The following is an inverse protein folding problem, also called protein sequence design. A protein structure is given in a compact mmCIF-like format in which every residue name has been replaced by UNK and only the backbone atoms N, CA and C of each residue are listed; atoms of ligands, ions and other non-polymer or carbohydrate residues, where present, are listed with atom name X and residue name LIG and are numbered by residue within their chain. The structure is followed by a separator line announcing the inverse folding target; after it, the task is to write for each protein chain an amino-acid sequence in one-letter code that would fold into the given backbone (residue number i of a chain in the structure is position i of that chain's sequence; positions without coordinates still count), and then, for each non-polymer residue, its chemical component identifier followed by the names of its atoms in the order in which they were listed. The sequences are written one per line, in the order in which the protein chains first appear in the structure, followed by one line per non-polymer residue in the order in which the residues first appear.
data_IF_820871566367
#
_entry.id   IF_820871566367
#
_cell.length_a   1.000
_cell.length_b   1.000
_cell.length_c   1.000
_cell.angle_alpha   90.00
_cell.angle_beta   90.00
_cell.angle_gamma   90.00
#
_symmetry.space_group_name_H-M   'P 1'
#
loop_
_entity.id
_entity.type
_entity.pdbx_description
1 polymer ?
#
# COMPACT_ATOMS: atom_id res chain seq x y z
N UNK A 1 79.27 -49.55 22.29
CA UNK A 1 78.16 -48.59 20.89
C UNK A 1 77.10 -49.13 21.04
N UNK A 2 76.21 -48.77 21.29
CA UNK A 2 74.46 -49.18 21.38
C UNK A 2 74.07 -47.29 20.85
N UNK A 3 73.33 -47.94 19.61
CA UNK A 3 72.71 -46.45 19.00
C UNK A 3 71.28 -46.48 20.00
N UNK A 4 70.86 -45.76 20.37
CA UNK A 4 69.33 -45.38 21.23
C UNK A 4 68.39 -44.73 19.71
N UNK A 5 67.55 -45.38 19.44
CA UNK A 5 66.66 -44.90 18.45
C UNK A 5 64.91 -44.00 19.53
N UNK A 6 65.51 -42.79 19.42
CA UNK A 6 64.39 -42.17 19.33
C UNK A 6 62.83 -41.71 18.73
N UNK A 7 62.27 -42.61 19.31
CA UNK A 7 60.46 -42.58 17.97
C UNK A 7 59.52 -41.76 18.92
N UNK A 8 59.73 -40.66 18.16
CA UNK A 8 58.85 -39.27 18.12
C UNK A 8 57.28 -39.81 17.58
N UNK A 9 56.62 -39.89 18.36
CA UNK A 9 55.02 -40.25 18.05
C UNK A 9 54.72 -38.82 17.85
N UNK A 10 54.21 -38.63 16.55
CA UNK A 10 53.49 -37.43 16.61
C UNK A 10 52.02 -37.88 16.54
N UNK A 11 51.25 -37.10 17.59
CA UNK A 11 50.00 -37.06 17.62
C UNK A 11 49.07 -35.81 16.99
N UNK A 12 48.18 -36.08 15.95
CA UNK A 12 47.91 -35.13 15.41
C UNK A 12 46.18 -35.35 15.71
N UNK A 13 46.14 -33.76 16.47
CA UNK A 13 44.72 -33.61 16.44
C UNK A 13 43.94 -33.63 15.72
N UNK A 14 42.90 -33.65 15.29
CA UNK A 14 41.89 -32.86 14.42
C UNK A 14 41.43 -31.67 15.28
N UNK A 15 41.82 -30.47 13.90
CA UNK A 15 41.14 -29.42 14.49
C UNK A 15 39.34 -29.28 13.81
N UNK A 16 38.13 -29.61 14.46
CA UNK A 16 37.20 -29.12 14.18
C UNK A 16 36.89 -27.92 13.61
N UNK A 17 37.01 -27.40 12.80
CA UNK A 17 36.57 -26.32 11.96
C UNK A 17 35.33 -26.02 12.07
N UNK A 18 34.90 -25.52 13.36
CA UNK A 18 33.23 -24.72 13.04
C UNK A 18 32.83 -24.14 12.23
N UNK A 19 32.41 -24.70 10.91
CA UNK A 19 31.68 -24.10 10.25
C UNK A 19 30.28 -23.13 10.59
N UNK A 20 30.98 -21.64 10.98
CA UNK A 20 29.46 -20.87 10.68
C UNK A 20 29.76 -20.40 9.81
N UNK A 21 27.75 -21.37 9.54
CA UNK A 21 27.15 -20.60 8.64
C UNK A 21 26.48 -19.64 8.94
N UNK A 22 27.08 -18.38 8.21
CA UNK A 22 26.42 -17.07 8.24
C UNK A 22 25.23 -17.25 7.66
N UNK A 23 23.62 -17.26 8.53
CA UNK A 23 22.62 -17.24 8.25
C UNK A 23 22.52 -16.29 7.20
N UNK A 24 22.15 -15.90 6.29
CA UNK A 24 21.95 -14.63 5.64
C UNK A 24 20.53 -14.56 6.36
N UNK A 25 20.19 -13.25 6.75
CA UNK A 25 18.96 -12.86 7.17
C UNK A 25 18.22 -12.59 6.33
N UNK A 26 17.05 -13.34 5.73
CA UNK A 26 15.96 -12.73 4.98
C UNK A 26 15.83 -11.57 4.83
N UNK A 27 15.53 -10.36 3.59
CA UNK A 27 14.98 -9.23 4.08
C UNK A 27 13.68 -9.55 4.66
N UNK A 28 13.90 -8.94 5.67
CA UNK A 28 12.57 -8.61 6.29
C UNK A 28 11.72 -7.66 5.90
N UNK A 29 10.50 -8.04 5.16
CA UNK A 29 9.38 -7.27 5.21
C UNK A 29 9.33 -5.95 5.47
N UNK A 30 9.48 -4.59 5.63
CA UNK A 30 8.37 -3.96 6.22
C UNK A 30 7.47 -4.10 7.08
N UNK A 31 7.34 -4.49 8.34
CA UNK A 31 6.32 -4.73 9.56
C UNK A 31 5.89 -4.12 9.54
N UNK A 32 4.29 -4.30 8.99
CA UNK A 32 2.80 -3.58 8.87
C UNK A 32 3.05 -2.65 10.14
N UNK A 33 3.18 -1.52 10.29
CA UNK A 33 3.56 -0.58 11.33
C UNK A 33 1.81 -1.06 12.17
N UNK A 34 1.55 -1.44 12.87
CA UNK A 34 0.20 -1.05 13.68
C UNK A 34 0.55 -0.34 14.90
N UNK A 35 -0.07 0.60 14.70
CA UNK A 35 -0.68 1.67 16.10
C UNK A 35 -1.79 1.66 16.85
N UNK A 36 -1.93 1.24 17.73
CA UNK A 36 -2.98 1.19 19.01
C UNK A 36 -2.94 2.30 19.86
N UNK A 37 -4.52 3.04 20.27
CA UNK A 37 -4.52 4.18 20.77
C UNK A 37 -6.12 4.60 21.13
N UNK A 38 -5.95 5.31 22.34
CA UNK A 38 -7.16 5.83 23.09
C UNK A 38 -7.40 7.01 21.90
N UNK A 39 -8.73 7.29 21.51
CA UNK A 39 -9.35 8.41 20.64
C UNK A 39 -9.42 9.46 21.86
N UNK A 40 -8.56 10.87 21.29
CA UNK A 40 -8.87 11.72 22.08
C UNK A 40 -9.58 12.93 21.29
N UNK A 41 -9.72 12.87 20.11
CA UNK A 41 -10.65 13.99 19.33
C UNK A 41 -10.82 13.40 17.93
N UNK A 42 -11.88 13.53 17.44
CA UNK A 42 -11.84 12.75 15.82
C UNK A 42 -12.45 14.15 15.26
N UNK A 43 -12.32 14.25 13.81
CA UNK A 43 -12.70 15.35 12.91
C UNK A 43 -12.68 14.59 11.63
N UNK A 44 -13.97 14.60 11.44
CA UNK A 44 -14.53 14.18 10.42
C UNK A 44 -14.31 15.10 8.56
N UNK A 45 -14.14 14.59 7.97
CA UNK A 45 -14.00 15.23 6.73
C UNK A 45 -13.72 14.13 5.16
N UNK A 46 -14.80 14.47 4.09
CA UNK A 46 -15.31 14.08 3.18
C UNK A 46 -14.96 12.44 2.88
N UNK A 47 -13.89 12.16 2.74
CA UNK A 47 -13.15 10.59 2.72
C UNK A 47 -12.27 10.20 4.03
N UNK A 48 -12.31 10.57 4.79
CA UNK A 48 -11.11 10.56 6.08
C UNK A 48 -11.83 10.78 7.56
N UNK A 49 -11.81 9.90 8.19
CA UNK A 49 -11.41 10.55 9.70
C UNK A 49 -10.16 10.76 10.32
N UNK A 50 -9.52 11.76 10.83
CA UNK A 50 -9.23 12.34 11.05
C UNK A 50 -8.87 11.79 13.04
N UNK A 51 -7.84 11.71 13.55
CA UNK A 51 -8.03 10.98 15.10
C UNK A 51 -6.53 11.64 15.65
N UNK A 52 -7.16 12.42 16.95
CA UNK A 52 -5.58 12.27 17.69
C UNK A 52 -5.98 11.32 18.72
N UNK A 53 -4.95 10.20 18.53
CA UNK A 53 -5.04 8.80 19.32
C UNK A 53 -3.82 9.12 20.65
N UNK A 54 -3.93 8.95 22.00
CA UNK A 54 -3.17 8.83 22.80
C UNK A 54 -2.86 7.43 23.09
N UNK A 55 -1.58 7.38 22.77
CA UNK A 55 -0.53 6.05 22.26
C UNK A 55 0.52 5.53 23.20
N UNK A 56 0.80 4.45 23.49
CA UNK A 56 2.27 4.53 24.16
C UNK A 56 3.12 5.69 23.99
N UNK A 57 3.50 6.21 22.72
CA UNK A 57 4.47 6.28 22.64
C UNK A 57 4.44 8.09 22.70
N UNK A 58 3.04 8.47 23.22
CA UNK A 58 2.78 10.24 23.07
C UNK A 58 1.42 10.11 22.20
N UNK A 59 0.82 11.52 22.12
CA UNK A 59 -0.12 11.96 21.04
C UNK A 59 0.43 12.03 19.75
N UNK A 60 -0.63 11.21 18.63
CA UNK A 60 -0.43 11.52 17.43
C UNK A 60 -1.72 11.39 16.66
N UNK A 61 -1.08 11.95 15.04
CA UNK A 61 -2.80 12.08 14.57
C UNK A 61 -2.38 11.07 13.71
N UNK A 62 -3.72 10.20 13.29
CA UNK A 62 -3.95 9.43 12.44
C UNK A 62 -5.23 10.10 11.52
N UNK A 63 -4.78 9.55 10.26
CA UNK A 63 -5.93 9.58 9.24
C UNK A 63 -6.37 8.43 8.73
N UNK A 64 -7.56 7.58 8.78
CA UNK A 64 -7.70 6.97 8.03
C UNK A 64 -9.39 6.92 7.15
N UNK A 65 -9.81 5.75 6.63
CA UNK A 65 -10.95 5.76 5.42
C UNK A 65 -12.44 6.40 6.66
N UNK A 66 -13.12 6.64 5.74
CA UNK A 66 -14.48 7.71 6.63
C UNK A 66 -14.94 6.30 6.91
N UNK A 67 -15.08 6.35 8.58
CA UNK A 67 -15.45 5.57 9.61
C UNK A 67 -16.09 6.15 10.85
N UNK A 68 -17.16 5.91 11.41
CA UNK A 68 -17.54 6.12 12.55
C UNK A 68 -16.84 5.74 13.54
N UNK A 69 -16.14 6.56 14.25
CA UNK A 69 -15.22 6.46 15.48
C UNK A 69 -15.81 7.33 16.81
N UNK A 70 -16.13 7.03 18.13
CA UNK A 70 -16.18 7.34 19.02
C UNK A 70 -14.83 8.35 19.88
N UNK A 71 -15.05 9.40 20.49
CA UNK A 71 -13.70 9.54 21.47
C UNK A 71 -13.65 8.98 22.89
N UNK A 72 -12.73 8.45 22.81
CA UNK A 72 -12.74 7.67 23.86
C UNK A 72 -12.47 6.21 24.28
N UNK A 73 -12.47 5.61 22.52
CA UNK A 73 -12.87 4.26 22.20
C UNK A 73 -11.27 4.03 21.47
N UNK A 74 -11.04 2.66 21.74
CA UNK A 74 -9.38 2.47 21.55
C UNK A 74 -9.55 1.60 20.46
N UNK A 75 -8.71 2.30 19.82
CA UNK A 75 -8.21 1.66 18.20
C UNK A 75 -6.78 1.22 17.86
N UNK A 76 -7.05 0.65 17.20
CA UNK A 76 -5.66 0.24 16.35
C UNK A 76 -5.43 0.37 14.75
N UNK A 77 -4.78 0.88 14.22
CA UNK A 77 -4.53 1.26 12.75
C UNK A 77 -3.35 0.61 12.78
N UNK A 78 -3.77 -0.50 11.47
CA UNK A 78 -3.20 -1.09 10.53
C UNK A 78 -2.12 -0.58 9.45
N UNK A 79 -1.44 -1.16 9.26
CA UNK A 79 -0.37 -0.39 7.67
C UNK A 79 -0.35 0.81 7.84
N UNK A 80 -0.45 1.24 9.02
CA UNK A 80 -0.22 2.66 9.65
C UNK A 80 1.68 3.37 8.89
N UNK A 81 1.62 4.47 7.95
CA UNK A 81 2.24 4.89 7.17
C UNK A 81 2.60 6.24 7.57
N UNK A 82 3.57 6.66 8.53
CA UNK A 82 3.98 7.97 8.73
C UNK A 82 3.76 9.14 7.63
N UNK A 83 3.80 9.86 8.01
CA UNK A 83 3.97 11.67 6.97
C UNK A 83 4.20 12.02 7.83
N UNK A 84 5.17 13.06 7.21
CA UNK A 84 5.54 13.85 7.34
C UNK A 84 5.12 15.55 7.44
N UNK A 85 5.63 16.54 8.25
CA UNK A 85 4.63 17.76 7.10
C UNK A 85 3.02 17.91 6.27
N UNK A 86 2.63 16.93 6.58
CA UNK A 86 1.28 16.85 5.96
C UNK A 86 0.51 17.83 5.54
N UNK A 87 -0.22 18.84 5.22
CA UNK A 87 -0.87 19.94 4.99
C UNK A 87 -2.14 19.10 4.47
N UNK A 88 -3.40 19.23 5.47
CA UNK A 88 -4.64 18.86 5.23
C UNK A 88 -5.18 20.21 4.45
N UNK A 89 -5.71 20.44 3.54
CA UNK A 89 -6.47 21.74 2.91
C UNK A 89 -8.10 21.58 3.75
N UNK A 90 -8.40 20.65 3.81
CA UNK A 90 -10.00 20.28 4.18
C UNK A 90 -9.73 21.01 5.92
N UNK A 91 -8.94 20.27 6.49
CA UNK A 91 -8.56 21.20 7.89
C UNK A 91 -8.11 22.75 8.31
N UNK A 92 -7.44 22.74 7.51
CA UNK A 92 -6.48 24.00 7.39
C UNK A 92 -5.54 23.74 8.16
N UNK A 93 -5.06 22.84 8.28
CA UNK A 93 -3.67 22.54 9.21
C UNK A 93 -2.87 21.76 9.04
N UNK A 94 -1.34 22.03 9.33
CA UNK A 94 -0.19 21.11 9.09
C UNK A 94 0.17 20.41 9.78
N UNK A 95 0.01 18.84 10.00
CA UNK A 95 0.61 17.86 10.98
C UNK A 95 2.09 17.95 10.51
N UNK A 96 2.58 17.93 11.61
CA UNK A 96 4.13 17.82 11.57
C UNK A 96 4.56 16.27 11.32
N UNK A 97 3.40 15.26 11.80
CA UNK A 97 3.84 13.75 11.42
C UNK A 97 1.98 13.80 11.78
N UNK A 98 1.40 12.43 10.83
CA UNK A 98 0.61 11.96 10.73
C UNK A 98 0.50 10.87 10.33
N UNK A 99 -0.24 9.53 10.99
CA UNK A 99 -0.08 8.14 10.30
C UNK A 99 -1.17 8.19 9.19
N UNK A 100 -0.93 7.77 8.10
CA UNK A 100 -1.94 7.05 7.50
C UNK A 100 -1.97 5.57 7.43
N UNK A 101 -3.60 4.74 7.95
CA UNK A 101 -3.09 3.38 7.65
C UNK A 101 -5.10 3.01 7.64
N UNK A 102 -5.55 1.83 8.09
CA UNK A 102 -6.87 1.60 8.49
C UNK A 102 -6.81 0.97 9.56
N UNK A 103 -8.14 1.17 10.27
CA UNK A 103 -8.84 0.84 11.70
C UNK A 103 -8.71 -0.55 11.47
N UNK A 104 -8.97 -1.38 12.57
CA UNK A 104 -9.23 -2.23 13.20
C UNK A 104 -10.10 -2.28 13.85
N UNK A 105 -11.18 -3.03 13.92
CA UNK A 105 -12.00 -3.55 15.16
C UNK A 105 -12.85 -2.78 15.24
N UNK A 106 -13.08 -1.49 14.26
CA UNK A 106 -14.72 -0.81 14.15
C UNK A 106 -15.23 -1.67 13.19
N UNK A 107 -15.88 -2.98 13.04
CA UNK A 107 -16.45 -3.80 12.36
C UNK A 107 -17.41 -4.88 13.67
N UNK A 108 -18.34 -4.19 14.52
CA UNK A 108 -19.27 -4.50 15.19
C UNK A 108 -19.80 -4.13 16.12
N UNK A 109 -20.48 -2.68 16.13
CA UNK A 109 -21.37 -2.73 17.05
C UNK A 109 -22.42 -2.45 16.55
N UNK A 110 -23.20 -3.86 16.88
CA UNK A 110 -24.51 -4.07 16.76
C UNK A 110 -25.10 -3.18 17.39
N UNK A 111 -26.27 -2.26 16.93
CA UNK A 111 -27.36 -1.74 17.86
C UNK A 111 -27.63 -0.67 16.71
N UNK A 112 -29.23 -0.55 16.45
CA UNK A 112 -29.58 0.44 15.49
C UNK A 112 -29.40 1.66 15.32
N UNK A 113 -28.73 1.98 13.61
CA UNK A 113 -29.31 3.52 13.01
C UNK A 113 -28.98 2.46 11.89
N UNK A 114 -29.81 3.60 10.93
CA UNK A 114 -30.69 2.93 9.59
C UNK A 114 -29.21 2.42 8.65
N UNK A 115 -29.14 1.96 7.86
CA UNK A 115 -28.33 1.29 6.95
C UNK A 115 -27.89 2.26 5.99
N UNK A 116 -26.96 2.78 6.52
CA UNK A 116 -26.11 3.30 5.16
C UNK A 116 -25.85 2.14 4.29
N UNK A 117 -26.63 1.72 3.14
CA UNK A 117 -26.55 0.40 2.65
C UNK A 117 -24.52 0.33 2.02
N UNK A 118 -23.84 -0.26 2.71
CA UNK A 118 -22.69 -1.04 2.21
C UNK A 118 -23.04 -1.60 0.92
N UNK A 119 -22.21 -0.12 0.19
CA UNK A 119 -22.87 -0.85 -1.54
C UNK A 119 -22.05 -1.80 -1.48
N UNK A 120 -22.83 -3.33 -1.35
CA UNK A 120 -22.28 -4.06 -1.95
C UNK A 120 -20.90 -4.50 -2.51
N UNK A 121 -19.79 -4.95 -2.11
CA UNK A 121 -19.00 -5.21 -3.14
C UNK A 121 -19.86 -5.99 -3.71
N UNK A 122 -19.46 -5.53 -5.61
CA UNK A 122 -19.87 -5.40 -6.53
C UNK A 122 -18.91 -7.29 -6.72
N UNK A 123 -19.42 -8.17 -6.21
CA UNK A 123 -18.66 -9.40 -6.66
C UNK A 123 -19.04 -9.99 -8.46
N UNK A 124 -19.75 -9.24 -8.77
CA UNK A 124 -19.76 -9.46 -10.65
C UNK A 124 -18.77 -9.58 -11.39
N UNK A 125 -18.10 -10.51 -11.71
CA UNK A 125 -17.09 -10.35 -12.49
C UNK A 125 -16.60 -9.46 -13.21
N UNK A 126 -15.85 -9.00 -13.21
CA UNK A 126 -15.32 -7.62 -13.64
C UNK A 126 -15.03 -8.06 -15.26
N UNK A 127 -15.75 -7.42 -16.43
CA UNK A 127 -15.05 -8.03 -17.86
C UNK A 127 -15.42 -6.34 -18.62
N UNK A 128 -14.35 -5.73 -18.92
CA UNK A 128 -14.18 -4.43 -19.67
C UNK A 128 -13.42 -5.08 -20.41
N UNK A 129 -13.73 -4.29 -21.77
CA UNK A 129 -12.95 -5.10 -23.05
C UNK A 129 -12.12 -3.86 -23.43
N UNK A 130 -10.93 -4.44 -23.30
CA UNK A 130 -9.83 -4.13 -24.09
C UNK A 130 -9.50 -2.63 -24.69
N UNK A 131 -9.27 -1.46 -24.60
CA UNK A 131 -8.88 -0.12 -25.51
C UNK A 131 -8.71 -0.60 -26.97
N UNK A 132 -8.99 0.18 -27.75
CA UNK A 132 -8.69 0.59 -28.55
C UNK A 132 -7.90 1.14 -29.22
N UNK A 133 -7.00 0.92 -30.46
CA UNK A 133 -5.51 1.74 -30.70
C UNK A 133 -4.07 0.89 -30.33
N UNK A 134 -3.15 1.70 -31.15
CA UNK A 134 -1.65 1.13 -31.29
C UNK A 134 -1.24 0.76 -29.28
N UNK A 135 -1.31 1.89 -28.37
CA UNK A 135 -1.26 1.97 -26.98
C UNK A 135 -2.24 1.22 -26.40
N UNK A 136 -2.48 0.42 -26.65
CA UNK A 136 -3.87 -0.17 -26.02
C UNK A 136 -3.66 -1.68 -25.20
N UNK A 137 -3.37 -1.47 -23.96
CA UNK A 137 -3.12 -2.55 -23.17
C UNK A 137 -4.10 -3.13 -21.90
N UNK A 138 -4.29 -4.09 -21.30
CA UNK A 138 -5.06 -4.53 -20.50
C UNK A 138 -4.15 -4.64 -19.10
N UNK A 139 -5.25 -4.39 -17.55
CA UNK A 139 -4.70 -4.21 -16.95
C UNK A 139 -3.30 -4.92 -16.03
N UNK A 140 -3.62 -6.32 -16.79
CA UNK A 140 -2.59 -7.60 -16.82
C UNK A 140 -1.03 -7.37 -17.62
N UNK A 141 -1.51 -6.82 -18.62
CA UNK A 141 -0.16 -6.41 -19.46
C UNK A 141 0.54 -4.95 -19.03
N UNK A 142 -0.12 -4.34 -18.11
CA UNK A 142 0.58 -3.20 -17.93
C UNK A 142 1.30 -3.47 -16.95
N UNK A 143 0.75 -4.54 -15.98
CA UNK A 143 1.35 -4.75 -14.77
C UNK A 143 2.70 -5.66 -15.14
N UNK A 144 2.30 -6.83 -15.89
CA UNK A 144 3.32 -7.72 -15.98
C UNK A 144 4.58 -7.45 -17.09
N UNK A 145 4.57 -6.54 -17.85
CA UNK A 145 5.33 -5.83 -18.67
C UNK A 145 5.50 -4.61 -18.38
N UNK A 146 5.27 -4.20 -17.13
CA UNK A 146 5.82 -3.07 -16.80
C UNK A 146 7.57 -2.27 -17.08
N UNK A 147 8.13 -3.34 -16.73
CA UNK A 147 9.52 -2.89 -17.02
C UNK A 147 9.87 -2.38 -18.75
N UNK A 148 8.86 -2.90 -19.58
CA UNK A 148 9.46 -2.88 -21.19
C UNK A 148 8.70 -1.63 -21.34
N UNK A 149 7.45 -0.92 -20.40
CA UNK A 149 6.43 -0.17 -20.93
C UNK A 149 6.58 1.22 -20.05
N UNK A 150 7.66 1.22 -19.09
CA UNK A 150 8.21 2.00 -18.50
C UNK A 150 8.38 3.23 -19.28
N UNK A 151 8.22 4.52 -18.95
CA UNK A 151 8.09 5.88 -19.87
C UNK A 151 7.32 5.31 -21.54
N UNK A 152 6.62 4.54 -21.95
CA UNK A 152 5.65 4.81 -22.68
C UNK A 152 4.42 5.11 -21.85
N UNK A 153 3.69 5.61 -23.35
CA UNK A 153 2.36 6.14 -23.06
C UNK A 153 1.27 4.40 -23.47
N UNK A 154 0.02 4.31 -22.87
CA UNK A 154 -0.52 3.10 -23.09
C UNK A 154 -1.73 3.85 -22.85
N UNK A 155 -2.89 2.97 -23.34
CA UNK A 155 -4.23 3.22 -23.10
C UNK A 155 -5.04 1.91 -22.46
N UNK A 156 -5.57 2.30 -21.62
CA UNK A 156 -6.29 0.77 -20.34
C UNK A 156 -7.68 1.65 -20.47
N UNK A 157 -8.43 0.34 -20.77
CA UNK A 157 -10.19 0.80 -20.26
C UNK A 157 -9.81 -0.32 -18.71
N UNK A 158 -10.80 0.33 -17.72
CA UNK A 158 -11.08 -0.32 -16.94
C UNK A 158 -12.50 0.11 -15.90
N UNK A 159 -13.00 -0.65 -14.76
CA UNK A 159 -13.86 -0.45 -14.19
C UNK A 159 -13.24 -0.03 -12.52
N UNK A 160 -13.19 1.68 -12.22
CA UNK A 160 -12.90 2.02 -11.15
C UNK A 160 -13.14 1.07 -9.95
N UNK A 161 -12.37 0.99 -9.68
CA UNK A 161 -12.70 0.04 -8.36
C UNK A 161 -12.38 0.86 -7.15
N UNK A 162 -11.55 1.22 -6.34
CA UNK A 162 -10.92 2.57 -5.57
C UNK A 162 -10.68 3.60 -6.38
N UNK A 163 -11.28 4.84 -5.43
CA UNK A 163 -10.98 6.59 -5.71
C UNK A 163 -10.41 7.50 -4.54
N UNK A 164 -9.43 7.70 -4.77
CA UNK A 164 -9.15 8.79 -3.66
C UNK A 164 -8.87 10.19 -4.26
N UNK A 165 -9.08 11.28 -3.30
CA UNK A 165 -9.21 12.40 -4.41
C UNK A 165 -7.99 13.36 -3.68
N UNK A 166 -7.14 14.15 -4.61
CA UNK A 166 -6.63 15.24 -4.09
C UNK A 166 -5.36 15.26 -3.28
N UNK A 167 -4.87 13.65 -3.56
CA UNK A 167 -3.39 13.32 -2.43
C UNK A 167 -2.82 14.10 -3.56
N UNK A 168 -1.66 14.78 -2.97
CA UNK A 168 -0.49 15.28 -3.84
C UNK A 168 -0.88 15.97 -4.89
N UNK A 169 -2.35 16.59 -4.49
CA UNK A 169 -2.51 17.29 -5.75
C UNK A 169 -3.19 16.48 -7.29
N UNK A 170 -3.04 15.16 -6.78
CA UNK A 170 -4.08 14.20 -7.91
C UNK A 170 -5.00 13.57 -7.80
N UNK A 171 -5.59 13.13 -8.19
CA UNK A 171 -7.04 12.01 -8.28
C UNK A 171 -5.89 10.76 -8.13
N UNK A 172 -6.26 9.53 -7.42
CA UNK A 172 -5.79 8.37 -7.39
C UNK A 172 -6.74 7.48 -7.69
N UNK A 173 -7.06 6.49 -8.68
CA UNK A 173 -7.73 5.99 -8.90
C UNK A 173 -7.02 4.30 -9.55
N UNK A 174 -7.80 3.20 -8.78
CA UNK A 174 -7.55 1.80 -9.02
C UNK A 174 -8.41 1.13 -10.16
N UNK A 175 -8.01 0.43 -11.26
CA UNK A 175 -8.45 -0.04 -12.19
C UNK A 175 -8.69 -1.29 -12.04
N UNK A 176 -9.49 -1.82 -12.52
CA UNK A 176 -9.75 -3.48 -12.60
C UNK A 176 -10.35 -4.06 -14.23
N UNK A 177 -9.95 -4.69 -15.02
CA UNK A 177 -11.03 -4.81 -16.12
C UNK A 177 -11.19 -6.27 -16.18
N UNK A 178 -10.82 -7.40 -15.23
CA UNK A 178 -11.35 -8.33 -15.52
C UNK A 178 -10.09 -9.39 -15.81
N UNK A 179 -8.76 -8.62 -16.21
CA UNK A 179 -7.45 -9.62 -16.98
C UNK A 179 -6.61 -10.00 -15.35
N UNK A 180 -5.67 -10.29 -15.78
CA UNK A 180 -4.68 -10.91 -14.53
C UNK A 180 -5.35 -11.42 -13.00
N UNK A 181 -4.27 -11.62 -12.13
CA UNK A 181 -4.79 -12.67 -11.17
C UNK A 181 -4.61 -11.89 -9.49
N UNK A 182 -5.51 -11.71 -8.93
CA UNK A 182 -5.34 -11.21 -7.53
C UNK A 182 -3.92 -12.15 -7.00
N UNK A 183 -3.76 -13.33 -6.93
CA UNK A 183 -2.86 -14.26 -6.33
C UNK A 183 -0.98 -13.51 -7.19
N UNK A 184 -0.69 -12.64 -7.94
CA UNK A 184 0.53 -12.16 -8.06
C UNK A 184 0.13 -10.58 -8.52
N UNK A 185 -0.90 -9.85 -7.97
CA UNK A 185 -1.63 -8.46 -7.74
C UNK A 185 -1.47 -7.61 -9.50
N UNK A 186 -1.33 -8.91 -10.14
CA UNK A 186 -1.37 -8.09 -12.07
C UNK A 186 -2.38 -7.91 -12.29
N UNK A 187 -4.29 -7.90 -11.54
CA UNK A 187 -5.56 -7.48 -11.39
C UNK A 187 -5.77 -6.47 -11.32
N UNK A 188 -5.39 -5.13 -11.04
CA UNK A 188 -5.16 -4.00 -10.94
C UNK A 188 -4.29 -3.36 -10.65
N UNK A 189 -4.75 -2.18 -11.44
CA UNK A 189 -3.54 -0.80 -11.73
C UNK A 189 -3.73 0.58 -10.92
N UNK A 190 -2.87 1.22 -10.47
CA UNK A 190 -2.80 2.41 -10.19
C UNK A 190 -2.82 3.71 -11.11
N UNK A 191 -3.36 4.56 -10.97
CA UNK A 191 -3.82 5.22 -12.22
C UNK A 191 -3.70 6.78 -11.13
N UNK A 192 -3.01 7.56 -11.60
CA UNK A 192 -3.25 9.36 -11.37
C UNK A 192 -3.96 10.16 -12.16
N UNK A 193 -5.04 11.17 -12.03
CA UNK A 193 -5.23 11.76 -12.61
C UNK A 193 -5.45 13.18 -12.03
N UNK A 194 -6.02 14.04 -12.97
CA UNK A 194 -6.37 15.71 -12.81
C UNK A 194 -7.97 14.79 -12.65
N UNK A 195 -8.72 14.49 -13.19
CA UNK A 195 -10.03 14.20 -13.66
C UNK A 195 -10.58 13.74 -12.32
N UNK A 196 -12.18 13.71 -12.10
CA UNK A 196 -12.75 12.87 -11.13
C UNK A 196 -13.55 12.15 -11.96
N UNK A 197 -13.89 11.19 -11.46
CA UNK A 197 -14.38 9.92 -11.84
C UNK A 197 -14.81 8.83 -10.43
N UNK A 198 -16.10 8.18 -10.67
CA UNK A 198 -16.94 7.65 -9.29
C UNK A 198 -16.75 5.78 -9.48
N UNK A 199 -16.57 5.86 -8.14
CA UNK A 199 -16.23 3.86 -8.17
C UNK A 199 -17.57 3.31 -8.73
N UNK A 200 -17.01 2.12 -9.62
CA UNK A 200 -17.93 1.88 -10.25
C UNK A 200 -18.07 1.98 -12.07
N UNK A 201 -17.77 3.47 -12.09
CA UNK A 201 -17.87 3.40 -13.36
C UNK A 201 -16.50 2.87 -14.28
N UNK A 202 -16.89 2.47 -15.64
CA UNK A 202 -15.93 2.53 -16.46
C UNK A 202 -15.50 3.39 -17.01
N UNK A 203 -13.81 3.58 -17.11
CA UNK A 203 -13.50 4.42 -17.91
C UNK A 203 -12.07 4.26 -18.57
N UNK A 204 -11.84 4.84 -19.52
CA UNK A 204 -10.60 4.59 -20.52
C UNK A 204 -9.73 5.46 -20.62
N UNK A 205 -8.82 4.85 -19.72
CA UNK A 205 -7.65 6.05 -19.72
C UNK A 205 -6.45 6.38 -20.15
N UNK A 206 -5.49 7.43 -20.62
CA UNK A 206 -4.25 7.33 -21.48
C UNK A 206 -3.33 8.44 -20.44
N UNK A 207 -2.19 7.29 -19.97
CA UNK A 207 -0.87 7.53 -19.45
C UNK A 207 -0.01 7.12 -19.61
N UNK A 208 1.21 7.60 -18.86
CA UNK A 208 2.69 7.22 -19.31
C UNK A 208 2.59 5.50 -18.13
N UNK A 209 3.11 4.90 -18.42
CA UNK A 209 4.03 3.82 -17.02
C UNK A 209 4.82 4.31 -16.48
N UNK A 210 4.67 4.14 -15.34
CA UNK A 210 5.99 4.01 -14.47
C UNK A 210 6.46 3.07 -13.46
N UNK A 211 7.57 3.10 -12.94
CA UNK A 211 8.19 1.58 -12.49
C UNK A 211 8.18 2.24 -11.26
N UNK A 212 8.78 1.82 -10.41
CA UNK A 212 9.74 2.33 -8.97
C UNK A 212 9.70 3.53 -8.70
N UNK A 213 8.25 4.53 -9.12
CA UNK A 213 8.40 5.90 -8.89
C UNK A 213 7.68 5.95 -7.01
N UNK A 214 9.07 7.27 -6.82
CA UNK A 214 8.73 7.22 -5.20
C UNK A 214 8.24 8.70 -5.56
N UNK A 215 7.33 9.22 -4.76
CA UNK A 215 6.66 10.51 -4.50
C UNK A 215 6.79 11.14 -3.24
N UNK A 216 8.15 10.98 -2.73
CA UNK A 216 8.39 10.91 -1.84
C UNK A 216 7.64 10.47 -0.09
N UNK A 217 8.17 10.89 1.21
CA UNK A 217 7.82 10.67 2.14
C UNK A 217 7.57 8.65 2.37
N UNK A 218 8.10 7.96 1.62
CA UNK A 218 8.32 6.48 1.48
C UNK A 218 6.91 6.02 0.34
N UNK A 219 6.29 6.84 -0.07
CA UNK A 219 5.18 6.61 -1.44
C UNK A 219 5.78 6.15 -2.54
N UNK A 220 6.80 5.26 -2.82
CA UNK A 220 6.90 4.28 -3.86
C UNK A 220 5.97 3.28 -4.11
N UNK A 221 5.99 3.18 -5.27
CA UNK A 221 4.55 2.37 -6.08
C UNK A 221 5.88 1.63 -7.18
N UNK A 222 5.58 0.34 -7.65
CA UNK A 222 6.29 -0.49 -8.06
C UNK A 222 6.06 -0.14 -9.47
N UNK A 223 4.57 0.08 -9.95
CA UNK A 223 4.01 0.35 -10.97
C UNK A 223 2.72 0.96 -11.34
N UNK A 224 2.61 2.05 -11.57
CA UNK A 224 1.57 2.84 -12.24
C UNK A 224 1.54 3.02 -13.30
N UNK A 225 -0.02 4.09 -13.83
CA UNK A 225 -0.03 5.37 -14.76
C UNK A 225 0.00 6.64 -14.81
N UNK A 226 0.66 7.23 -14.66
CA UNK A 226 1.07 8.54 -13.92
C UNK A 226 0.28 9.49 -14.83
N UNK A 227 -0.15 11.00 -14.66
CA UNK A 227 -1.08 12.07 -15.73
C UNK A 227 -2.25 11.33 -16.48
N UNK A 228 -2.64 10.78 -16.27
CA UNK A 228 -3.59 9.78 -17.15
C UNK A 228 -4.65 10.85 -17.44
N UNK A 229 -5.05 10.92 -18.80
CA UNK A 229 -6.07 11.78 -19.27
C UNK A 229 -7.70 10.71 -19.68
N UNK A 230 -8.63 11.16 -19.26
CA UNK A 230 -9.61 9.96 -19.81
C UNK A 230 -10.21 10.85 -21.19
#
# INVERSE_FOLDING_TARGET
MKKLLLVCLLTATPFATSSWAAEKAAPVAPAALAVSGEVLEVKDVEIYTYLRLKTKDGEMWAAVSKTPVKVGANVTIKNAMAMKNFESKTLKKTFPTILFGSLDGVGQVSAGAPAVVAKAVDTTPIKVAKASGVNARTVAEVITKATELNGKPVRVSGKVVKYNSGIMGKNWIHLRDGSGLEADSSNDVLVTTAAEVKVGAVVTVTGVVRTNKDFGSGYTYKVLIEDAKL
#
